data_IF_065394350398
#
_entry.id   IF_065394350398
#
_cell.length_a   1.000
_cell.length_b   1.000
_cell.length_c   1.000
_cell.angle_alpha   90.00
_cell.angle_beta   90.00
_cell.angle_gamma   90.00
#
_symmetry.space_group_name_H-M   'P 1'
#
loop_
_entity.id
_entity.type
_entity.pdbx_description
1 polymer ?
#
# COMPACT_ATOMS: atom_id res chain seq x y z
N UNK A 1 -4.54 -68.24 -14.04
CA UNK A 1 -3.89 -67.26 -15.31
C UNK A 1 -4.90 -67.03 -16.34
N UNK A 2 -5.78 -65.84 -16.17
CA UNK A 2 -4.91 -64.48 -15.19
C UNK A 2 -4.84 -63.80 -17.75
N UNK A 3 -5.79 -63.66 -17.78
CA UNK A 3 -5.74 -62.45 -19.01
C UNK A 3 -5.48 -61.00 -19.11
N UNK A 4 -4.28 -60.94 -19.78
CA UNK A 4 -3.79 -59.52 -19.68
C UNK A 4 -4.53 -58.67 -20.90
N UNK A 5 -5.37 -57.55 -20.12
CA UNK A 5 -5.92 -56.46 -21.13
C UNK A 5 -4.91 -55.35 -21.33
N UNK A 6 -5.48 -55.03 -22.77
CA UNK A 6 -4.71 -53.83 -23.02
C UNK A 6 -5.24 -52.42 -22.47
N UNK A 7 -4.62 -51.38 -22.40
CA UNK A 7 -4.90 -49.96 -22.26
C UNK A 7 -3.54 -48.99 -22.76
N UNK A 8 -3.17 -47.61 -23.06
CA UNK A 8 -2.19 -47.01 -23.26
C UNK A 8 -1.92 -45.96 -22.31
N UNK A 9 -0.98 -45.47 -21.87
CA UNK A 9 -0.51 -44.33 -20.93
C UNK A 9 -0.96 -43.63 -21.50
N UNK A 10 -1.45 -42.46 -21.13
CA UNK A 10 -1.95 -41.18 -21.10
C UNK A 10 -0.56 -40.04 -20.43
N UNK A 11 0.17 -39.55 -20.59
CA UNK A 11 1.58 -38.80 -20.49
C UNK A 11 1.27 -37.42 -20.82
N UNK A 12 0.27 -36.62 -19.67
CA UNK A 12 -0.22 -35.23 -19.73
C UNK A 12 1.00 -34.67 -18.47
N UNK A 13 1.66 -34.39 -18.93
CA UNK A 13 3.07 -33.73 -17.81
C UNK A 13 3.15 -32.63 -18.05
N UNK A 14 2.17 -32.19 -17.49
CA UNK A 14 1.93 -30.05 -17.91
C UNK A 14 2.93 -29.43 -16.45
N UNK A 15 4.39 -29.33 -16.77
CA UNK A 15 5.04 -28.96 -15.76
C UNK A 15 4.81 -27.06 -15.51
N UNK A 16 3.82 -26.77 -14.80
CA UNK A 16 3.83 -25.51 -14.39
C UNK A 16 5.52 -25.02 -13.72
N UNK A 17 6.48 -24.27 -14.34
CA UNK A 17 7.50 -23.95 -13.78
C UNK A 17 6.95 -22.76 -12.89
N UNK A 18 6.20 -22.62 -11.96
CA UNK A 18 6.37 -21.77 -10.38
C UNK A 18 7.84 -21.33 -10.17
N UNK A 19 7.87 -20.68 -10.62
CA UNK A 19 9.50 -19.58 -9.79
C UNK A 19 8.99 -18.60 -8.77
N UNK A 20 9.60 -19.01 -7.65
CA UNK A 20 9.51 -18.76 -6.58
C UNK A 20 9.97 -16.93 -6.47
N UNK A 21 9.66 -15.69 -6.74
CA UNK A 21 10.52 -14.60 -6.65
C UNK A 21 10.83 -14.85 -5.09
N UNK A 22 11.75 -14.88 -4.85
CA UNK A 22 12.55 -14.72 -3.01
C UNK A 22 12.64 -12.76 -3.13
N UNK A 23 11.90 -12.21 -2.74
CA UNK A 23 11.67 -11.25 -1.93
C UNK A 23 12.13 -11.19 -0.60
N UNK A 24 13.68 -10.64 -0.84
CA UNK A 24 14.81 -10.14 0.38
C UNK A 24 14.03 -9.59 1.16
N UNK A 25 13.03 -9.69 2.08
CA UNK A 25 12.48 -9.39 3.35
C UNK A 25 12.91 -9.11 4.77
N UNK A 26 13.49 -7.61 4.76
CA UNK A 26 13.83 -7.49 6.19
C UNK A 26 12.99 -8.22 7.12
N UNK A 27 13.75 -8.50 8.07
CA UNK A 27 13.20 -9.05 9.39
C UNK A 27 11.93 -8.56 10.40
N UNK A 28 11.19 -7.59 10.08
CA UNK A 28 10.19 -6.40 10.98
C UNK A 28 8.96 -7.16 10.39
N UNK A 29 8.55 -7.14 9.07
CA UNK A 29 7.35 -7.22 9.06
C UNK A 29 6.26 -7.92 9.84
N UNK A 30 5.62 -8.14 10.67
CA UNK A 30 4.69 -8.96 11.20
C UNK A 30 3.82 -9.62 9.87
N UNK A 31 3.32 -11.15 9.70
CA UNK A 31 2.34 -11.75 8.89
C UNK A 31 1.51 -10.46 9.16
N UNK A 32 0.66 -10.02 7.73
CA UNK A 32 -0.23 -9.33 7.09
C UNK A 32 -1.34 -10.27 7.65
N UNK A 33 -2.62 -9.57 8.59
CA UNK A 33 -3.74 -10.13 8.43
C UNK A 33 -4.29 -10.63 6.85
N UNK A 34 -5.47 -11.63 6.93
CA UNK A 34 -5.14 -12.28 5.44
C UNK A 34 -6.59 -10.71 5.26
N UNK A 35 -7.17 -9.84 6.30
CA UNK A 35 -7.67 -9.10 5.89
C UNK A 35 -6.80 -7.69 4.88
N UNK A 36 -5.67 -7.52 5.51
CA UNK A 36 -4.70 -6.57 4.66
C UNK A 36 -3.99 -7.43 3.57
N UNK A 37 -3.93 -8.31 3.47
CA UNK A 37 -4.19 -9.19 2.08
C UNK A 37 -4.50 -8.87 1.03
N UNK A 38 -6.40 -8.56 1.25
CA UNK A 38 -7.30 -8.57 0.50
C UNK A 38 -7.29 -6.88 0.09
N UNK A 39 -6.87 -6.10 1.46
CA UNK A 39 -6.68 -4.74 0.72
C UNK A 39 -5.52 -4.47 -0.12
N UNK A 40 -4.29 -4.97 -0.11
CA UNK A 40 -3.33 -4.95 -0.95
C UNK A 40 -3.66 -4.83 -2.45
N UNK A 41 -4.48 -6.38 -2.20
CA UNK A 41 -5.19 -6.86 -3.74
C UNK A 41 -6.65 -6.08 -4.06
N UNK A 42 -7.15 -5.27 -3.85
CA UNK A 42 -7.95 -4.43 -4.00
C UNK A 42 -7.36 -3.23 -4.62
N UNK A 43 -6.04 -2.84 -4.01
CA UNK A 43 -5.16 -1.94 -5.14
C UNK A 43 -4.61 -2.58 -6.62
N UNK A 44 -5.70 -2.33 -7.04
CA UNK A 44 -5.85 -3.16 -8.59
C UNK A 44 -3.88 -3.96 -8.82
N UNK A 45 -4.34 -4.89 -8.78
CA UNK A 45 -2.91 -5.99 -10.04
C UNK A 45 -2.28 -5.31 -10.51
N UNK A 46 -1.02 -4.68 -10.03
CA UNK A 46 -0.29 -4.31 -11.73
C UNK A 46 -0.08 -5.28 -12.91
N UNK A 47 -0.27 -5.07 -13.97
CA UNK A 47 -1.13 -5.49 -15.15
C UNK A 47 0.23 -6.36 -15.75
N UNK A 48 0.23 -7.71 -15.42
CA UNK A 48 1.41 -8.29 -15.63
C UNK A 48 2.14 -8.05 -17.47
N UNK A 49 3.30 -7.12 -17.42
CA UNK A 49 3.65 -6.50 -18.31
C UNK A 49 3.84 -4.71 -18.43
N UNK A 50 2.99 -4.40 -17.45
CA UNK A 50 3.16 -2.89 -17.30
C UNK A 50 4.34 -2.77 -16.86
N UNK A 51 5.43 -1.96 -17.16
CA UNK A 51 6.73 -1.48 -16.72
C UNK A 51 7.09 -0.35 -15.87
N UNK A 52 7.79 -0.37 -15.15
CA UNK A 52 8.06 1.16 -14.42
C UNK A 52 8.10 2.32 -15.41
N UNK A 53 8.69 2.31 -16.47
CA UNK A 53 8.66 2.78 -17.79
C UNK A 53 7.68 3.38 -18.07
N UNK A 54 6.66 3.02 -18.33
CA UNK A 54 5.22 3.08 -18.86
C UNK A 54 4.21 3.47 -17.82
N UNK A 55 4.52 3.60 -16.21
CA UNK A 55 4.17 4.25 -15.55
C UNK A 55 4.42 5.78 -15.16
N UNK A 56 5.98 6.03 -15.28
CA UNK A 56 6.40 7.20 -15.78
C UNK A 56 5.87 8.20 -16.51
N UNK A 57 5.90 7.14 -17.63
CA UNK A 57 5.35 8.23 -18.86
C UNK A 57 3.83 8.50 -18.58
N UNK A 58 2.74 7.83 -17.94
CA UNK A 58 1.71 8.13 -17.49
C UNK A 58 1.71 9.28 -16.48
N UNK A 59 2.76 9.69 -15.88
CA UNK A 59 3.13 10.95 -15.09
C UNK A 59 2.81 12.20 -15.73
N UNK A 60 3.15 11.99 -16.78
CA UNK A 60 3.69 13.29 -17.78
C UNK A 60 2.26 14.16 -18.17
N UNK A 61 1.15 12.99 -18.45
CA UNK A 61 -0.35 13.69 -17.87
C UNK A 61 -1.41 13.86 -17.01
N UNK A 62 -0.76 13.11 -15.98
CA UNK A 62 -0.60 12.76 -14.46
C UNK A 62 -1.14 14.38 -13.85
N UNK A 63 -1.82 15.16 -13.14
CA UNK A 63 -1.91 16.17 -12.52
C UNK A 63 -1.75 15.56 -10.73
N UNK A 64 -1.06 15.41 -9.96
CA UNK A 64 -0.96 14.87 -8.48
C UNK A 64 -1.90 15.77 -7.59
N UNK A 65 -2.81 15.23 -6.50
CA UNK A 65 -3.25 16.28 -5.43
C UNK A 65 -2.56 17.35 -4.94
N UNK A 66 -0.97 17.24 -5.07
CA UNK A 66 -0.21 17.76 -4.30
C UNK A 66 0.25 18.55 -5.75
N UNK A 67 0.46 20.23 -5.64
CA UNK A 67 1.06 21.37 -6.49
C UNK A 67 2.27 21.22 -6.65
N UNK A 68 2.57 20.72 -8.26
CA UNK A 68 4.43 20.71 -8.33
C UNK A 68 5.31 21.55 -8.08
N UNK A 69 4.72 22.65 -7.61
CA UNK A 69 5.48 24.13 -7.13
C UNK A 69 5.74 23.89 -5.62
N UNK A 70 4.76 22.64 -4.94
CA UNK A 70 4.87 22.48 -3.27
C UNK A 70 5.53 21.16 -3.51
N UNK A 71 5.66 20.58 -4.12
CA UNK A 71 6.95 19.41 -4.27
C UNK A 71 8.14 19.61 -5.01
N UNK A 72 8.20 20.67 -5.95
CA UNK A 72 9.58 21.55 -6.05
C UNK A 72 9.98 21.76 -5.38
N UNK A 73 9.67 22.93 -4.54
CA UNK A 73 9.69 23.29 -2.71
C UNK A 73 10.55 22.76 -2.22
N UNK A 74 9.90 21.93 -2.30
CA UNK A 74 10.49 20.58 -1.07
C UNK A 74 11.50 19.65 -1.45
N UNK A 75 11.75 19.45 -2.34
CA UNK A 75 12.94 19.04 -3.28
C UNK A 75 13.99 19.74 -3.24
N UNK A 76 13.72 21.07 -3.68
CA UNK A 76 15.06 22.03 -3.44
C UNK A 76 15.44 22.18 -1.62
N UNK A 77 14.53 22.40 -1.01
CA UNK A 77 15.26 22.51 0.59
C UNK A 77 16.02 21.14 0.75
N UNK A 78 15.77 20.05 0.12
CA UNK A 78 16.50 18.86 0.61
C UNK A 78 17.57 18.77 -0.50
N UNK A 79 17.91 19.85 -0.80
CA UNK A 79 19.30 19.74 -1.71
C UNK A 79 18.98 19.05 -3.39
N UNK A 80 17.90 18.57 -3.76
CA UNK A 80 17.12 18.00 -5.23
C UNK A 80 16.75 19.13 -6.15
N UNK A 81 16.94 19.06 -7.31
CA UNK A 81 16.51 19.86 -8.36
C UNK A 81 16.87 19.00 -9.73
N UNK A 82 15.30 18.74 -10.10
CA UNK A 82 15.21 18.34 -11.66
C UNK A 82 14.06 18.99 -12.13
N UNK A 83 14.59 19.02 -13.53
CA UNK A 83 13.38 19.99 -14.31
C UNK A 83 12.48 18.72 -15.32
N UNK A 84 12.45 17.50 -15.04
CA UNK A 84 11.44 16.66 -15.46
C UNK A 84 10.16 16.57 -14.38
N UNK A 85 9.24 16.95 -15.27
CA UNK A 85 8.13 17.12 -14.47
C UNK A 85 7.61 15.70 -13.94
N UNK A 86 8.02 14.71 -14.95
CA UNK A 86 7.60 13.20 -13.97
C UNK A 86 8.20 12.72 -12.32
N UNK A 87 9.50 13.33 -12.44
CA UNK A 87 9.86 13.05 -11.29
C UNK A 87 9.39 13.64 -10.48
N UNK A 88 9.10 15.20 -10.56
CA UNK A 88 8.52 15.83 -9.58
C UNK A 88 6.92 15.46 -9.01
N UNK A 89 6.48 14.90 -10.32
CA UNK A 89 5.34 13.99 -9.84
C UNK A 89 5.15 12.45 -9.35
N UNK A 90 6.21 11.96 -9.30
CA UNK A 90 7.08 10.49 -8.67
C UNK A 90 6.81 11.22 -7.30
N UNK A 91 7.31 12.32 -6.75
CA UNK A 91 7.33 12.26 -5.09
C UNK A 91 6.17 13.28 -4.92
N UNK A 92 5.52 13.59 -5.63
CA UNK A 92 3.78 14.17 -5.02
C UNK A 92 3.06 12.94 -4.70
N UNK A 93 2.95 11.79 -5.89
CA UNK A 93 2.27 10.12 -5.62
C UNK A 93 3.24 9.34 -4.53
N UNK A 94 4.12 9.34 -4.43
CA UNK A 94 5.17 8.58 -3.13
C UNK A 94 4.62 9.01 -1.85
N UNK A 95 4.38 10.57 -2.02
CA UNK A 95 3.90 11.26 -0.92
C UNK A 95 2.46 11.37 -0.03
N UNK A 96 1.79 11.15 -1.33
CA UNK A 96 0.18 10.88 -1.14
C UNK A 96 -0.17 9.39 -0.87
N UNK A 97 0.45 7.83 -1.52
CA UNK A 97 0.49 6.66 -1.62
C UNK A 97 0.87 6.63 0.52
N UNK A 98 2.18 7.21 0.83
CA UNK A 98 2.56 6.92 1.98
C UNK A 98 1.81 7.99 3.16
N UNK A 99 0.60 8.54 2.87
CA UNK A 99 0.18 9.44 3.71
C UNK A 99 -1.38 8.43 4.24
N UNK A 100 -1.99 8.14 2.57
CA UNK A 100 -2.64 7.21 2.14
C UNK A 100 -2.62 5.76 3.40
N UNK A 101 -1.31 5.24 3.08
CA UNK A 101 -1.33 3.52 3.70
C UNK A 101 -1.57 4.16 5.39
N UNK A 102 -0.45 5.21 5.86
CA UNK A 102 -1.39 5.64 7.25
C UNK A 102 -2.19 5.31 8.05
N UNK A 103 -3.11 6.35 6.98
CA UNK A 103 -4.52 6.51 6.90
C UNK A 103 -5.05 5.37 7.22
N UNK A 104 -5.31 4.34 6.14
CA UNK A 104 -5.70 3.66 5.79
C UNK A 104 -5.51 2.57 6.81
N UNK A 105 -4.45 2.56 7.51
CA UNK A 105 -4.03 1.49 8.56
C UNK A 105 -4.97 2.20 10.29
N UNK A 106 -4.90 4.00 10.26
CA UNK A 106 -5.52 4.14 11.43
C UNK A 106 -6.87 4.01 10.88
N UNK A 107 -7.68 3.61 10.03
CA UNK A 107 -8.99 3.36 10.06
C UNK A 107 -9.45 1.98 10.15
N UNK A 108 -8.49 0.79 9.90
CA UNK A 108 -8.62 -0.34 10.02
C UNK A 108 -8.53 -0.43 11.29
N UNK A 109 -7.76 -0.17 12.43
CA UNK A 109 -7.55 -0.22 13.51
C UNK A 109 -8.91 0.78 14.03
N UNK A 110 -9.32 1.76 14.09
CA UNK A 110 -10.33 2.38 14.43
C UNK A 110 -11.85 1.23 14.05
N UNK A 111 -11.69 0.78 13.09
CA UNK A 111 -12.69 -0.26 13.13
C UNK A 111 -12.55 -1.89 14.09
N UNK A 112 -11.36 -2.30 13.95
CA UNK A 112 -11.03 -3.10 14.81
C UNK A 112 -11.51 -2.70 16.14
N UNK A 113 -11.33 -1.68 17.02
CA UNK A 113 -11.60 -1.64 17.87
C UNK A 113 -13.28 -0.18 18.28
N UNK A 114 -14.06 -0.84 17.25
CA UNK A 114 -15.02 -0.25 17.41
C UNK A 114 -15.67 1.56 17.80
N UNK A 115 -14.39 2.05 17.21
CA UNK A 115 -14.68 3.47 17.78
C UNK A 115 -15.35 4.28 16.69
N UNK A 116 -16.26 3.49 15.96
CA UNK A 116 -16.83 4.17 15.10
C UNK A 116 -18.45 4.78 16.00
N UNK A 117 -18.95 6.04 15.96
CA UNK A 117 -20.19 6.54 16.28
C UNK A 117 -20.91 6.52 14.88
N UNK A 118 -22.11 5.68 15.80
CA UNK A 118 -23.38 5.54 14.91
C UNK A 118 -24.01 6.74 15.65
N UNK A 119 -24.90 7.39 14.92
CA UNK A 119 -26.10 8.34 15.22
C UNK A 119 -27.63 7.75 15.08
N UNK A 120 -27.99 7.73 16.25
CA UNK A 120 -29.26 6.68 16.29
C UNK A 120 -30.23 7.42 15.39
N UNK A 121 -30.92 6.62 14.60
CA UNK A 121 -31.78 6.51 13.20
C UNK A 121 -31.28 6.39 11.76
N UNK A 122 -29.83 6.56 12.10
CA UNK A 122 -28.78 6.63 10.52
C UNK A 122 -28.40 5.43 10.31
N UNK A 123 -28.11 4.83 9.02
CA UNK A 123 -26.69 3.37 9.26
C UNK A 123 -25.56 4.29 8.94
N UNK A 124 -25.21 5.42 8.67
CA UNK A 124 -23.79 6.06 9.08
C UNK A 124 -22.67 5.53 9.90
N UNK A 125 -21.98 4.91 10.29
CA UNK A 125 -20.91 5.09 11.22
C UNK A 125 -19.84 5.91 11.07
N UNK A 126 -19.21 6.85 12.08
CA UNK A 126 -18.56 8.20 11.62
C UNK A 126 -17.71 8.16 12.66
N UNK A 127 -16.27 7.77 11.80
CA UNK A 127 -14.81 7.83 12.43
C UNK A 127 -14.00 8.81 12.79
N UNK A 128 -13.82 9.07 13.85
CA UNK A 128 -12.77 10.31 14.38
C UNK A 128 -11.14 9.96 14.35
N UNK A 129 -10.44 10.42 13.59
CA UNK A 129 -8.61 10.22 14.09
C UNK A 129 -8.31 10.82 15.13
N UNK A 130 -7.73 10.25 15.76
CA UNK A 130 -8.01 10.34 17.08
C UNK A 130 -6.26 10.49 17.36
N UNK A 131 -5.50 10.98 18.48
CA UNK A 131 -4.46 11.40 18.48
C UNK A 131 -3.66 10.18 18.99
N UNK A 132 -4.48 9.63 19.87
CA UNK A 132 -4.04 7.78 20.17
C UNK A 132 -3.86 6.81 19.22
N UNK A 133 -5.08 6.89 18.44
CA UNK A 133 -4.88 5.95 17.15
C UNK A 133 -3.85 6.12 16.27
N UNK A 134 -3.51 7.57 16.17
CA UNK A 134 -2.41 7.78 15.08
C UNK A 134 -1.00 7.45 15.41
N UNK A 135 -0.54 7.30 16.70
CA UNK A 135 0.08 7.49 17.76
C UNK A 135 0.68 5.68 17.75
N UNK A 136 -0.71 5.33 17.71
CA UNK A 136 0.08 4.05 18.13
C UNK A 136 0.10 3.02 16.61
N UNK A 137 -0.52 3.84 15.23
CA UNK A 137 0.26 3.32 13.83
C UNK A 137 1.24 3.62 14.00
N UNK A 138 1.74 5.31 13.95
CA UNK A 138 3.20 5.88 13.61
C UNK A 138 4.53 4.86 14.30
N UNK A 139 4.04 4.21 15.70
CA UNK A 139 4.99 3.86 16.30
C UNK A 139 5.14 2.19 15.54
N UNK A 140 4.39 1.47 14.96
CA UNK A 140 4.82 0.66 13.88
C UNK A 140 5.44 0.81 12.71
N UNK A 141 5.62 2.35 12.24
CA UNK A 141 6.01 2.40 11.02
C UNK A 141 7.58 3.34 11.48
N UNK A 142 7.84 3.13 12.67
CA UNK A 142 9.23 3.59 13.56
C UNK A 142 9.11 5.03 13.62
N UNK A 143 7.82 5.91 13.17
CA UNK A 143 8.17 7.43 13.72
C UNK A 143 7.70 7.50 15.28
N UNK A 144 8.12 8.00 15.59
CA UNK A 144 8.17 8.22 17.72
C UNK A 144 7.81 9.96 17.31
N UNK A 145 6.13 9.80 17.84
CA UNK A 145 5.57 10.82 18.06
C UNK A 145 5.63 11.80 19.33
N UNK A 146 7.01 12.71 19.65
CA UNK A 146 6.46 13.92 21.13
C UNK A 146 5.41 14.95 21.38
N UNK A 147 4.59 14.38 21.67
CA UNK A 147 3.25 15.23 22.28
C UNK A 147 3.93 15.28 23.65
N UNK A 148 4.41 16.96 24.10
CA UNK A 148 4.34 17.78 25.36
C UNK A 148 3.11 17.35 25.90
N UNK A 149 3.11 17.21 27.14
CA UNK A 149 1.40 16.68 27.59
C UNK A 149 1.26 17.95 28.31
N UNK A 150 1.44 18.87 28.08
CA UNK A 150 0.63 20.53 28.63
C UNK A 150 1.87 21.29 27.28
N UNK A 151 1.19 22.76 26.62
CA UNK A 151 1.68 23.39 26.30
C UNK A 151 2.04 24.30 27.72
N UNK A 152 3.38 25.12 27.95
CA UNK A 152 3.92 25.66 28.80
C UNK A 152 3.44 27.40 28.14
#
# INVERSE_FOLDING_TARGET
MGDHRNTPENVNQQTSSSVPTSILRSSTQRPLSDSQHSALLSSGAVTPGSTLRDFLNNLEEFAPTIPDAVTLHYMKRSGIDSADPRVIRLFSLAAQKFTSDIVLDCMQQARMKCLGQTKKGTKEIRYTLTSELLESVLTEYGIEVRKPPYFQ
#
